data_IF_032092246237
#
_entry.id   IF_032092246237
#
_cell.length_a   1.000
_cell.length_b   1.000
_cell.length_c   1.000
_cell.angle_alpha   90.00
_cell.angle_beta   90.00
_cell.angle_gamma   90.00
#
_symmetry.space_group_name_H-M   'P 1'
#
loop_
_entity.id
_entity.type
_entity.pdbx_description
1 polymer ?
#
# COMPACT_ATOMS: atom_id res chain seq x y z
N UNK A 1 -47.35 -50.53 31.78
CA UNK A 1 -45.62 -50.31 31.77
C UNK A 1 -44.96 -49.96 30.68
N UNK A 2 -44.57 -48.55 30.34
CA UNK A 2 -44.17 -48.13 29.21
C UNK A 2 -42.60 -47.43 29.40
N UNK A 3 -41.82 -48.34 28.34
CA UNK A 3 -40.49 -48.59 27.84
C UNK A 3 -40.11 -46.83 28.37
N UNK A 4 -39.26 -46.46 28.37
CA UNK A 4 -37.99 -44.94 28.31
C UNK A 4 -37.60 -44.88 26.84
N UNK A 5 -37.59 -44.05 25.87
CA UNK A 5 -37.03 -43.52 25.06
C UNK A 5 -35.66 -44.14 24.80
N UNK A 6 -35.32 -44.09 23.35
CA UNK A 6 -33.73 -43.57 23.29
C UNK A 6 -33.16 -42.15 23.03
N UNK A 7 -31.97 -42.47 22.94
CA UNK A 7 -30.92 -41.15 23.17
C UNK A 7 -31.09 -40.60 21.52
N UNK A 8 -30.92 -39.24 21.49
CA UNK A 8 -30.77 -38.64 20.10
C UNK A 8 -30.50 -37.62 20.46
N UNK A 9 -28.52 -37.49 20.62
CA UNK A 9 -27.59 -36.52 20.13
C UNK A 9 -27.64 -35.65 19.41
N UNK A 10 -28.12 -34.14 20.17
CA UNK A 10 -28.21 -32.78 19.96
C UNK A 10 -26.76 -32.69 19.08
N UNK A 11 -26.09 -32.61 17.64
CA UNK A 11 -25.04 -32.98 16.83
C UNK A 11 -25.79 -32.22 15.68
N UNK A 12 -25.69 -30.47 16.06
CA UNK A 12 -26.17 -29.73 15.18
C UNK A 12 -25.05 -28.25 15.54
N UNK A 13 -24.79 -27.47 14.89
CA UNK A 13 -24.12 -26.13 14.50
C UNK A 13 -22.70 -26.12 15.30
N UNK A 14 -21.43 -26.43 14.68
CA UNK A 14 -19.82 -26.16 14.35
C UNK A 14 -19.53 -26.05 13.33
N UNK A 15 -20.48 -25.90 12.10
CA UNK A 15 -20.14 -26.24 10.60
C UNK A 15 -20.13 -24.91 9.75
N UNK A 16 -20.26 -23.66 10.42
CA UNK A 16 -20.43 -22.12 10.01
C UNK A 16 -19.24 -21.37 10.93
N UNK A 17 -17.89 -22.37 11.39
CA UNK A 17 -17.04 -21.42 11.50
C UNK A 17 -16.28 -21.46 10.38
N UNK A 18 -16.84 -20.36 9.25
CA UNK A 18 -16.93 -19.28 8.08
C UNK A 18 -14.98 -19.92 8.11
N UNK A 19 -14.49 -20.79 6.80
CA UNK A 19 -13.17 -20.29 6.56
C UNK A 19 -13.41 -19.08 6.32
N UNK A 20 -12.27 -18.34 7.41
CA UNK A 20 -11.99 -16.98 6.96
C UNK A 20 -11.16 -16.76 5.87
N UNK A 21 -11.20 -17.12 4.19
CA UNK A 21 -10.15 -16.43 3.57
C UNK A 21 -9.10 -15.56 4.11
N UNK A 22 -7.88 -16.07 4.54
CA UNK A 22 -7.25 -15.13 4.96
C UNK A 22 -6.51 -13.46 4.26
N UNK A 23 -7.77 -13.08 4.36
CA UNK A 23 -7.41 -11.63 4.05
C UNK A 23 -6.18 -11.44 3.80
N UNK A 24 -5.02 -11.44 2.97
CA UNK A 24 -3.98 -10.60 2.96
C UNK A 24 -4.01 -9.35 3.54
N UNK A 25 -4.00 -8.90 5.39
CA UNK A 25 -4.20 -7.84 5.31
C UNK A 25 -2.79 -7.34 5.94
N UNK A 26 -2.58 -6.30 5.15
CA UNK A 26 -0.75 -5.56 5.44
C UNK A 26 -0.94 -5.45 7.00
N UNK A 27 0.22 -6.02 7.47
CA UNK A 27 -0.14 -5.47 9.17
C UNK A 27 0.92 -4.27 8.95
N UNK A 28 0.92 -3.37 10.16
CA UNK A 28 1.73 -2.30 10.59
C UNK A 28 2.28 -2.25 12.08
N UNK A 29 3.37 -1.79 12.25
CA UNK A 29 3.71 -1.48 13.73
C UNK A 29 4.62 0.29 14.04
N UNK A 30 3.90 0.53 15.04
CA UNK A 30 4.73 1.94 14.62
C UNK A 30 6.15 1.92 15.07
N UNK A 31 7.01 2.64 14.61
CA UNK A 31 8.33 3.25 14.82
C UNK A 31 8.67 4.17 15.59
N UNK A 32 7.61 5.08 15.69
CA UNK A 32 8.21 6.75 16.47
C UNK A 32 7.60 7.91 16.05
N UNK A 33 7.83 8.73 16.52
CA UNK A 33 7.53 10.15 16.14
C UNK A 33 8.59 11.15 15.24
N UNK A 34 8.42 11.17 14.21
CA UNK A 34 9.97 12.09 13.44
C UNK A 34 9.82 13.56 12.81
N UNK A 35 10.26 14.22 12.90
CA UNK A 35 10.23 15.75 12.50
C UNK A 35 9.95 16.16 11.14
N UNK A 36 9.22 16.39 10.71
CA UNK A 36 8.72 16.41 8.95
C UNK A 36 8.68 18.17 8.73
N UNK A 37 9.40 18.12 7.18
CA UNK A 37 9.66 19.72 6.97
C UNK A 37 9.03 20.09 5.63
N UNK A 38 7.80 20.67 5.75
CA UNK A 38 7.53 21.39 4.53
C UNK A 38 7.82 21.49 2.87
N UNK A 39 8.74 21.60 2.91
CA UNK A 39 9.60 21.72 1.57
C UNK A 39 10.83 20.21 0.84
N UNK A 40 10.38 19.44 2.19
CA UNK A 40 11.27 18.52 2.18
C UNK A 40 11.16 16.83 2.32
N UNK A 41 10.00 17.14 3.23
CA UNK A 41 8.83 15.92 3.47
C UNK A 41 9.66 14.38 3.54
N UNK A 42 9.71 14.41 5.08
CA UNK A 42 9.98 13.05 5.79
C UNK A 42 9.76 12.00 4.38
N UNK A 43 8.48 11.76 4.35
CA UNK A 43 8.09 10.68 3.36
C UNK A 43 7.58 11.11 2.21
N UNK A 44 8.16 11.29 1.06
CA UNK A 44 7.76 11.84 -0.21
C UNK A 44 7.51 10.65 -1.39
N UNK A 45 6.80 9.59 -0.95
CA UNK A 45 6.57 8.63 -1.68
C UNK A 45 5.13 9.03 -2.80
N UNK A 46 4.20 9.84 -2.42
CA UNK A 46 3.27 10.16 -3.26
C UNK A 46 3.59 11.69 -4.02
N UNK A 47 4.97 12.05 -4.27
CA UNK A 47 5.21 13.40 -4.67
C UNK A 47 5.33 13.28 -6.37
N UNK A 48 4.48 14.54 -6.84
CA UNK A 48 3.90 14.30 -8.41
C UNK A 48 3.28 12.91 -8.57
N UNK A 49 2.65 12.39 -7.79
CA UNK A 49 1.76 11.56 -8.24
C UNK A 49 -0.09 12.58 -7.45
N UNK A 50 -0.98 12.62 -8.68
CA UNK A 50 -2.31 13.59 -8.41
C UNK A 50 -3.42 12.30 -7.71
N UNK A 51 -3.62 11.34 -8.27
CA UNK A 51 -4.43 10.28 -7.47
C UNK A 51 -3.45 9.04 -7.59
N UNK A 52 -4.21 8.26 -6.05
CA UNK A 52 -3.77 7.36 -5.68
C UNK A 52 -4.88 6.14 -5.41
N UNK A 53 -4.98 4.81 -5.97
CA UNK A 53 -6.43 4.56 -6.04
C UNK A 53 -7.46 5.77 -6.35
N UNK A 54 -8.85 5.38 -5.18
CA UNK A 54 -10.00 6.57 -5.39
C UNK A 54 -9.26 7.77 -4.73
N UNK A 55 -8.63 7.80 -4.17
CA UNK A 55 -7.75 8.75 -3.51
C UNK A 55 -7.17 10.40 -4.16
N UNK A 56 -7.18 11.62 -3.92
CA UNK A 56 -6.59 12.48 -4.24
C UNK A 56 -5.19 13.03 -4.07
N UNK A 57 -4.25 13.14 -4.46
CA UNK A 57 -2.75 13.88 -3.74
C UNK A 57 -3.04 14.74 -3.82
N UNK A 58 -2.55 15.66 -2.75
CA UNK A 58 -2.09 17.28 -2.31
C UNK A 58 -1.20 17.27 -2.80
N UNK A 59 -0.83 18.39 -3.77
CA UNK A 59 0.36 19.03 -4.22
C UNK A 59 0.69 20.78 -3.55
N UNK A 60 1.73 21.10 -3.00
CA UNK A 60 3.06 19.88 -3.40
C UNK A 60 3.28 19.09 -2.12
N UNK A 61 2.48 18.93 -1.15
CA UNK A 61 2.85 18.30 -0.09
C UNK A 61 3.09 16.84 -0.12
N UNK A 62 1.98 16.18 -1.52
CA UNK A 62 2.24 15.02 -1.61
C UNK A 62 1.28 13.71 -0.34
N UNK A 63 0.78 14.31 0.13
CA UNK A 63 -0.21 13.92 0.94
C UNK A 63 -1.53 13.55 0.44
N UNK A 64 -2.15 12.86 1.35
CA UNK A 64 -3.95 12.24 1.18
C UNK A 64 -4.31 12.69 2.26
N UNK A 65 -5.36 13.83 2.51
CA UNK A 65 -5.65 14.25 3.31
C UNK A 65 -7.48 14.01 3.59
N UNK A 66 -7.80 12.82 4.62
CA UNK A 66 -9.55 12.69 4.60
C UNK A 66 -9.54 12.79 6.24
N UNK A 67 -10.86 13.38 6.26
CA UNK A 67 -11.96 13.69 7.60
C UNK A 67 -11.89 11.79 8.33
N UNK A 68 -11.49 11.32 7.50
CA UNK A 68 -11.74 9.61 8.30
C UNK A 68 -10.80 9.31 8.11
N UNK A 69 -9.27 9.94 8.67
CA UNK A 69 -8.70 9.64 8.90
C UNK A 69 -8.00 8.63 9.31
N UNK A 70 -7.26 7.27 9.79
CA UNK A 70 -7.26 6.24 10.72
C UNK A 70 -5.71 5.62 10.34
N UNK A 71 -4.86 4.87 11.08
CA UNK A 71 -4.00 4.00 11.15
C UNK A 71 -4.19 2.92 9.70
N UNK A 72 -5.17 2.65 9.70
CA UNK A 72 -5.72 1.49 9.24
C UNK A 72 -6.36 2.08 7.79
N UNK A 73 -6.43 3.33 7.91
CA UNK A 73 -7.09 3.92 6.25
C UNK A 73 -5.42 4.31 5.82
N UNK A 74 -4.77 4.67 6.50
CA UNK A 74 -3.05 5.57 5.65
C UNK A 74 -2.56 4.50 5.11
N UNK A 75 -2.57 2.87 5.99
CA UNK A 75 -1.73 1.94 6.02
C UNK A 75 -2.15 1.52 4.62
N UNK A 76 -3.63 1.38 4.06
CA UNK A 76 -4.50 0.70 3.34
C UNK A 76 -4.05 1.78 2.06
N UNK A 77 -3.72 3.24 1.77
CA UNK A 77 -3.63 4.15 1.19
C UNK A 77 -2.16 3.55 0.43
N UNK A 78 -1.46 3.72 1.47
CA UNK A 78 0.09 3.42 0.85
C UNK A 78 0.31 1.92 0.46
N UNK A 79 -0.56 0.73 1.02
CA UNK A 79 -0.28 -0.50 0.48
C UNK A 79 -0.63 -0.48 -1.04
N UNK A 80 -1.14 0.27 -1.75
CA UNK A 80 -1.48 0.52 -3.32
C UNK A 80 -0.38 0.66 -4.22
N UNK A 81 0.74 1.71 -3.26
CA UNK A 81 2.20 1.82 -3.93
C UNK A 81 2.78 0.81 -3.55
N UNK A 82 2.78 -0.37 -2.63
CA UNK A 82 4.05 -1.23 -1.74
C UNK A 82 4.66 -0.56 -1.49
N UNK A 83 4.51 0.35 -0.73
CA UNK A 83 5.22 1.32 0.01
C UNK A 83 5.67 0.75 1.37
N UNK A 84 6.98 0.57 2.15
CA UNK A 84 7.57 0.01 2.82
C UNK A 84 7.39 0.76 4.69
N UNK A 85 7.07 1.99 4.51
CA UNK A 85 6.46 2.88 4.88
C UNK A 85 5.26 3.76 4.98
N UNK A 86 4.48 4.11 6.15
CA UNK A 86 3.51 5.13 5.91
C UNK A 86 3.59 6.26 7.60
N UNK A 87 3.25 7.27 6.86
CA UNK A 87 2.92 8.48 8.32
C UNK A 87 1.74 8.90 7.80
N UNK A 88 1.34 9.46 9.37
CA UNK A 88 -0.08 10.44 9.90
C UNK A 88 0.48 11.38 10.63
N UNK A 89 0.20 12.92 10.00
CA UNK A 89 0.43 13.77 10.31
C UNK A 89 -1.03 15.09 10.41
N UNK A 90 -0.58 15.55 11.30
CA UNK A 90 -1.68 16.61 11.65
C UNK A 90 -3.12 16.06 11.50
N UNK A 91 -3.57 14.88 12.53
CA UNK A 91 -4.82 14.35 12.35
C UNK A 91 -5.64 13.91 11.53
N UNK A 92 -5.02 14.47 9.88
CA UNK A 92 -5.94 13.90 8.79
C UNK A 92 -4.79 13.56 7.51
N UNK A 93 -3.69 14.00 7.47
CA UNK A 93 -2.63 13.44 6.54
C UNK A 93 -2.26 12.66 6.70
N UNK A 94 -2.04 11.86 5.22
CA UNK A 94 -1.09 10.27 4.75
C UNK A 94 -0.17 10.74 3.96
N UNK A 95 0.98 10.37 4.45
CA UNK A 95 2.29 10.06 4.16
C UNK A 95 2.75 9.05 3.33
N UNK A 96 2.94 8.32 2.40
CA UNK A 96 4.10 7.12 2.08
C UNK A 96 5.52 7.50 1.75
N UNK A 97 6.10 6.44 2.35
CA UNK A 97 7.81 6.47 1.64
C UNK A 97 7.94 5.19 1.70
N UNK A 98 9.04 5.52 0.93
CA UNK A 98 10.53 4.16 0.80
C UNK A 98 11.32 4.70 2.01
N UNK A 99 11.44 5.73 2.35
CA UNK A 99 12.65 6.08 3.69
C UNK A 99 11.95 6.93 4.35
N UNK A 100 12.34 7.33 5.73
CA UNK A 100 11.83 8.12 6.87
C UNK A 100 12.96 8.71 7.72
N UNK A 101 12.68 9.51 8.27
CA UNK A 101 13.93 9.75 9.43
C UNK A 101 14.86 10.99 9.16
N UNK A 102 14.67 11.31 8.07
CA UNK A 102 15.61 12.16 7.25
C UNK A 102 15.75 13.81 8.05
N UNK A 103 14.95 13.76 8.77
CA UNK A 103 14.70 15.06 9.80
C UNK A 103 15.10 14.78 11.26
N UNK A 104 15.56 13.63 11.47
CA UNK A 104 15.24 12.64 12.59
C UNK A 104 14.05 13.15 13.55
N UNK A 105 14.54 12.49 14.81
CA UNK A 105 13.51 11.91 15.70
C UNK A 105 13.16 13.19 16.23
N UNK A 106 11.77 13.08 16.87
CA UNK A 106 10.77 13.61 17.82
C UNK A 106 10.27 13.50 18.93
N UNK A 107 9.87 14.51 20.07
CA UNK A 107 9.46 14.01 20.96
C UNK A 107 8.25 13.10 20.63
N UNK A 108 7.80 12.22 21.41
CA UNK A 108 6.22 11.03 21.49
C UNK A 108 5.05 11.90 21.51
N UNK A 109 5.14 13.05 22.54
CA UNK A 109 4.64 14.06 23.16
C UNK A 109 4.00 14.91 21.87
N UNK A 110 5.03 15.01 21.10
CA UNK A 110 4.77 16.04 19.47
C UNK A 110 3.97 15.19 18.44
N UNK A 111 3.85 14.00 18.56
CA UNK A 111 2.79 12.97 17.96
C UNK A 111 2.11 12.49 18.85
N UNK A 112 1.16 13.76 19.43
CA UNK A 112 0.12 13.62 20.60
C UNK A 112 -1.27 13.65 19.89
N UNK A 113 -1.66 14.34 18.43
CA UNK A 113 -2.74 14.76 18.24
C UNK A 113 -3.76 13.41 17.85
N UNK A 114 -5.04 13.46 17.72
CA UNK A 114 -6.29 12.52 17.40
C UNK A 114 -6.29 12.36 16.42
N UNK A 115 -6.38 10.84 15.80
CA UNK A 115 -6.42 10.64 14.10
C UNK A 115 -8.22 11.69 14.09
N UNK A 116 -8.94 12.16 13.17
CA UNK A 116 -9.80 12.35 12.91
C UNK A 116 -10.70 11.61 12.45
N UNK A 117 -10.68 10.47 12.07
CA UNK A 117 -11.32 9.37 12.06
C UNK A 117 -11.50 8.51 12.92
N UNK A 118 -10.43 8.46 14.14
CA UNK A 118 -10.54 7.52 15.21
C UNK A 118 -9.63 8.15 16.14
N UNK A 119 -10.75 8.72 17.32
CA UNK A 119 -9.66 9.30 18.22
C UNK A 119 -9.36 8.71 18.82
N UNK A 120 -9.04 7.23 19.16
CA UNK A 120 -8.42 6.74 20.09
C UNK A 120 -6.67 6.15 19.45
N UNK A 121 -6.22 6.57 18.12
CA UNK A 121 -5.61 6.84 17.88
C UNK A 121 -4.70 7.99 17.56
N UNK A 122 -2.97 8.03 17.51
CA UNK A 122 -2.53 9.34 17.30
C UNK A 122 -1.74 9.38 16.04
N UNK A 123 -2.59 10.83 15.57
CA UNK A 123 -2.22 10.57 13.98
C UNK A 123 -0.98 12.17 13.61
N UNK A 124 -0.07 11.74 14.71
CA UNK A 124 1.44 12.76 14.48
C UNK A 124 0.76 14.29 15.17
N UNK A 125 1.39 15.34 14.80
CA UNK A 125 1.52 16.81 15.33
C UNK A 125 1.47 17.72 14.08
N UNK A 126 1.81 19.02 14.11
CA UNK A 126 2.37 19.85 13.41
C UNK A 126 3.32 19.74 13.02
N UNK A 127 4.09 19.58 11.56
CA UNK A 127 5.04 19.16 11.00
C UNK A 127 6.01 17.92 11.70
N UNK A 128 5.20 17.10 12.40
CA UNK A 128 5.32 15.58 12.96
C UNK A 128 4.41 13.98 12.49
N UNK A 129 5.55 13.30 12.39
CA UNK A 129 4.62 12.66 11.48
C UNK A 129 5.00 11.31 13.08
N UNK A 130 3.60 10.57 13.03
CA UNK A 130 3.68 9.11 14.24
C UNK A 130 3.97 7.95 12.65
N UNK A 131 5.38 7.57 12.28
CA UNK A 131 5.61 6.98 11.12
C UNK A 131 5.34 5.00 11.53
N UNK A 132 5.40 4.62 11.04
CA UNK A 132 5.08 3.15 10.83
C UNK A 132 5.55 1.86 9.70
N UNK A 133 6.00 1.09 10.01
CA UNK A 133 6.49 -0.36 9.23
C UNK A 133 5.38 -0.19 8.64
N UNK A 134 5.17 -0.94 7.09
CA UNK A 134 4.40 -1.89 6.69
C UNK A 134 5.00 -3.73 6.25
N UNK A 135 4.22 -4.35 6.92
CA UNK A 135 4.10 -6.13 6.32
C UNK A 135 3.66 -6.10 5.76
N UNK A 136 4.02 -6.99 4.27
CA UNK A 136 3.30 -7.98 3.45
C UNK A 136 3.53 -8.97 3.85
N UNK A 137 2.06 -10.13 3.72
CA UNK A 137 1.84 -11.55 3.74
C UNK A 137 2.56 -12.28 2.31
N UNK A 138 3.74 -12.62 2.79
CA UNK A 138 5.18 -13.16 1.80
C UNK A 138 5.43 -12.26 0.48
N UNK A 139 6.50 -11.64 0.75
CA UNK A 139 7.50 -10.73 -0.07
C UNK A 139 8.87 -11.02 0.12
N UNK A 140 8.89 -12.87 -0.64
CA UNK A 140 10.09 -13.21 -1.29
C UNK A 140 10.83 -12.12 -2.62
N UNK A 141 11.85 -11.52 -2.62
CA UNK A 141 12.18 -10.16 -3.08
C UNK A 141 12.24 -10.42 -4.75
N UNK A 142 12.78 -11.79 -4.88
CA UNK A 142 13.13 -12.64 -5.94
C UNK A 142 12.00 -13.09 -6.85
N UNK A 143 10.87 -12.69 -5.75
CA UNK A 143 9.27 -13.52 -6.64
C UNK A 143 8.59 -12.64 -7.33
N UNK A 144 7.85 -12.37 -8.42
CA UNK A 144 6.64 -11.50 -8.91
C UNK A 144 5.64 -12.66 -8.97
N UNK A 145 4.53 -11.41 -8.46
CA UNK A 145 3.46 -12.15 -8.08
C UNK A 145 2.44 -11.69 -9.82
N UNK A 146 1.54 -12.84 -10.06
CA UNK A 146 0.88 -12.05 -11.23
C UNK A 146 -0.62 -11.40 -10.77
N UNK A 147 -0.53 -10.13 -11.34
CA UNK A 147 -1.91 -9.16 -10.74
C UNK A 147 -3.19 -9.21 -11.91
N UNK A 148 -3.98 -10.36 -11.61
CA UNK A 148 -5.22 -10.11 -12.63
C UNK A 148 -6.79 -9.35 -12.50
N UNK A 149 -6.31 -8.58 -11.37
CA UNK A 149 -7.32 -7.39 -11.13
C UNK A 149 -7.06 -5.91 -11.39
N UNK A 150 -7.88 -4.85 -12.38
CA UNK A 150 -7.63 -3.84 -12.79
C UNK A 150 -7.77 -3.16 -10.96
N UNK A 151 -7.44 -2.44 -10.64
CA UNK A 151 -7.16 -1.93 -9.00
C UNK A 151 -6.93 -0.61 -9.34
N UNK A 152 -7.56 0.15 -8.57
CA UNK A 152 -8.37 1.23 -8.88
C UNK A 152 -6.82 2.12 -9.53
N UNK A 153 -6.75 3.03 -10.54
CA UNK A 153 -5.97 3.71 -10.93
C UNK A 153 -5.07 4.46 -10.59
N UNK A 154 -3.73 4.78 -10.54
CA UNK A 154 -2.98 5.58 -10.20
C UNK A 154 -2.86 6.97 -11.44
N UNK A 155 -3.03 8.24 -10.91
CA UNK A 155 -2.71 9.13 -11.94
C UNK A 155 -0.95 9.75 -11.52
N UNK A 156 -0.28 10.23 -12.51
CA UNK A 156 1.15 10.67 -11.86
C UNK A 156 1.80 11.68 -12.90
N UNK A 157 2.16 12.61 -12.79
CA UNK A 157 2.30 13.69 -13.58
C UNK A 157 4.00 13.36 -14.15
N UNK A 158 4.33 12.52 -12.84
CA UNK A 158 5.86 12.47 -13.04
C UNK A 158 6.12 10.99 -13.73
N UNK A 159 7.33 10.72 -15.10
CA UNK A 159 7.60 9.69 -15.71
C UNK A 159 7.89 8.44 -14.42
N UNK A 160 6.58 8.22 -13.65
CA UNK A 160 7.01 6.93 -13.16
C UNK A 160 7.07 5.48 -13.70
N UNK A 161 7.40 5.12 -15.16
CA UNK A 161 7.03 4.47 -16.56
C UNK A 161 7.89 4.60 -17.14
N UNK A 162 8.77 3.74 -17.23
CA UNK A 162 9.76 3.67 -18.29
C UNK A 162 9.73 2.43 -19.76
N UNK A 163 9.82 2.66 -20.55
CA UNK A 163 9.26 1.76 -21.38
C UNK A 163 10.48 1.12 -21.63
N UNK A 164 10.71 0.00 -21.85
CA UNK A 164 11.80 -1.32 -22.14
C UNK A 164 11.37 -2.72 -23.23
N UNK A 165 11.96 -2.82 -24.21
CA UNK A 165 11.80 -3.64 -25.32
C UNK A 165 11.65 -4.93 -24.47
N UNK A 166 11.18 -5.80 -24.32
CA UNK A 166 11.35 -6.98 -23.88
C UNK A 166 10.60 -8.18 -24.43
N UNK A 167 11.35 -9.09 -24.82
CA UNK A 167 11.10 -10.50 -25.69
C UNK A 167 10.35 -11.49 -25.58
N UNK A 168 10.08 -11.38 -24.02
CA UNK A 168 9.66 -11.97 -22.88
C UNK A 168 9.37 -12.01 -21.76
N UNK A 169 8.13 -12.06 -20.89
CA UNK A 169 8.34 -11.98 -19.25
C UNK A 169 9.63 -12.08 -18.53
N UNK A 170 10.67 -12.90 -18.69
CA UNK A 170 11.45 -13.21 -18.04
C UNK A 170 12.71 -12.03 -18.25
N UNK A 171 12.65 -11.38 -19.79
CA UNK A 171 13.10 -10.66 -20.25
C UNK A 171 12.93 -9.30 -19.07
N UNK A 172 11.56 -9.50 -19.60
CA UNK A 172 10.90 -7.75 -18.83
C UNK A 172 11.40 -7.66 -17.28
N UNK A 173 10.71 -8.97 -16.54
CA UNK A 173 11.44 -9.31 -15.35
C UNK A 173 12.40 -8.93 -14.92
N UNK A 174 13.26 -9.06 -15.30
CA UNK A 174 15.25 -8.90 -15.41
C UNK A 174 15.42 -7.60 -15.36
N UNK A 175 14.50 -6.46 -16.07
CA UNK A 175 14.57 -4.88 -16.38
C UNK A 175 14.40 -4.67 -15.30
N UNK A 176 12.96 -5.08 -14.85
CA UNK A 176 12.53 -4.73 -13.38
C UNK A 176 13.38 -5.04 -12.37
N UNK A 177 13.68 -6.13 -11.88
CA UNK A 177 14.46 -6.68 -10.99
C UNK A 177 16.00 -5.59 -10.97
N UNK A 178 16.58 -5.39 -12.24
CA UNK A 178 18.08 -4.75 -12.37
C UNK A 178 17.72 -3.34 -11.76
N UNK A 179 16.20 -2.87 -11.20
CA UNK A 179 16.13 -1.37 -10.97
C UNK A 179 15.52 -1.20 -9.20
N UNK A 180 16.51 -0.94 -8.66
CA UNK A 180 15.92 -0.52 -7.56
C UNK A 180 14.98 0.09 -7.04
N UNK A 181 14.42 0.97 -7.67
CA UNK A 181 12.88 1.67 -7.63
C UNK A 181 11.53 0.98 -8.62
N UNK A 182 12.02 -0.16 -9.34
CA UNK A 182 11.39 -0.95 -10.16
C UNK A 182 10.34 -1.91 -8.80
N UNK A 183 8.90 -1.39 -8.41
CA UNK A 183 8.12 -2.27 -7.90
C UNK A 183 6.76 -2.96 -8.96
N UNK A 184 6.84 -2.77 -9.80
CA UNK A 184 5.69 -3.62 -10.85
C UNK A 184 6.28 -3.24 -11.94
N UNK A 185 5.95 -4.29 -13.24
CA UNK A 185 6.16 -4.14 -14.47
C UNK A 185 4.97 -4.63 -15.42
N UNK A 186 4.72 -4.08 -16.30
CA UNK A 186 3.75 -4.48 -17.04
C UNK A 186 4.11 -4.80 -18.62
N UNK A 187 3.92 -6.28 -18.96
CA UNK A 187 4.60 -6.81 -20.76
C UNK A 187 2.89 -6.83 -21.31
N UNK A 188 3.52 -6.52 -22.37
CA UNK A 188 2.83 -6.92 -23.53
C UNK A 188 3.28 -7.98 -24.49
N UNK A 189 2.79 -9.24 -24.88
CA UNK A 189 3.51 -9.96 -26.01
C UNK A 189 3.49 -9.26 -27.22
N UNK A 190 2.35 -8.51 -27.52
CA UNK A 190 1.85 -7.94 -28.99
C UNK A 190 2.88 -6.89 -29.44
N UNK A 191 3.07 -6.04 -28.52
CA UNK A 191 4.23 -4.71 -28.53
C UNK A 191 5.62 -4.85 -28.56
N UNK A 192 5.88 -6.73 -27.50
CA UNK A 192 7.19 -7.10 -26.98
C UNK A 192 7.88 -5.62 -26.19
N UNK A 193 6.99 -5.23 -25.41
CA UNK A 193 7.24 -3.90 -24.61
C UNK A 193 7.02 -4.12 -23.43
N UNK A 194 8.21 -3.62 -22.38
CA UNK A 194 7.96 -3.79 -20.93
C UNK A 194 7.83 -2.01 -20.37
N UNK A 195 7.41 -2.17 -19.71
CA UNK A 195 6.82 -0.83 -19.07
C UNK A 195 7.19 -1.20 -17.30
N UNK A 196 8.25 -0.52 -17.19
CA UNK A 196 8.78 -0.44 -15.55
C UNK A 196 8.05 0.50 -14.61
N UNK A 197 7.75 -0.16 -13.70
CA UNK A 197 7.03 0.99 -12.77
C UNK A 197 7.26 1.34 -11.53
N UNK A 198 7.17 2.10 -11.04
CA UNK A 198 7.89 2.43 -9.26
C UNK A 198 6.67 2.49 -8.62
N UNK A 199 5.20 2.19 -9.24
CA UNK A 199 4.22 1.68 -8.65
C UNK A 199 3.44 0.47 -8.64
N UNK A 200 3.17 0.21 -7.88
CA UNK A 200 2.61 -1.93 -8.15
C UNK A 200 1.23 -1.72 -8.79
N UNK A 201 0.71 -0.67 -9.13
CA UNK A 201 -0.81 -0.33 -9.98
C UNK A 201 -0.02 0.53 -11.38
N UNK A 202 -0.40 0.26 -12.63
CA UNK A 202 -0.24 1.16 -13.63
C UNK A 202 -1.10 2.07 -13.92
N UNK A 203 -0.62 3.05 -14.38
CA UNK A 203 -1.38 4.22 -15.05
C UNK A 203 -2.90 3.39 -16.15
N UNK A 204 -4.54 3.77 -15.98
CA UNK A 204 -4.99 3.55 -16.96
C UNK A 204 -5.15 2.91 -18.37
N UNK A 205 -4.21 3.50 -18.86
CA UNK A 205 -3.58 3.21 -20.40
C UNK A 205 -2.59 1.88 -20.50
N UNK A 206 -2.12 1.52 -19.26
CA UNK A 206 -1.16 0.45 -19.30
C UNK A 206 -2.35 -0.91 -18.68
N UNK A 207 -3.58 -0.74 -18.80
CA UNK A 207 -4.40 -1.67 -18.13
C UNK A 207 -5.48 -2.26 -19.15
N UNK A 208 -5.43 -3.60 -19.41
CA UNK A 208 -6.24 -3.99 -20.04
C UNK A 208 -5.93 -5.51 -20.29
N UNK A 209 -6.86 -6.44 -21.51
CA UNK A 209 -6.40 -7.80 -21.11
C UNK A 209 -5.31 -8.09 -22.04
N UNK A 210 -4.59 -7.56 -22.85
CA UNK A 210 -3.53 -7.80 -23.48
C UNK A 210 -2.18 -7.06 -22.57
N UNK A 211 -2.05 -6.77 -21.22
CA UNK A 211 -1.50 -6.69 -20.61
C UNK A 211 -0.90 -7.45 -19.37
N UNK A 212 -0.01 -7.91 -19.06
CA UNK A 212 -0.34 -8.62 -17.36
C UNK A 212 0.91 -7.96 -16.69
N UNK A 213 0.20 -7.33 -15.62
CA UNK A 213 1.00 -6.87 -14.35
C UNK A 213 1.76 -7.64 -13.30
N UNK A 214 2.84 -7.52 -12.95
CA UNK A 214 3.52 -8.30 -12.42
C UNK A 214 4.48 -7.33 -11.05
N UNK A 215 3.78 -7.77 -10.12
CA UNK A 215 4.23 -7.08 -9.17
C UNK A 215 5.31 -7.87 -8.29
N UNK A 216 6.33 -6.98 -7.77
CA UNK A 216 7.51 -7.24 -6.80
C UNK A 216 7.16 -7.70 -5.81
N UNK A 217 7.20 -9.11 -5.30
CA UNK A 217 7.13 -9.53 -3.69
C UNK A 217 8.16 -8.34 -2.84
#
# INVERSE_FOLDING_TARGET
MFRPAAALSVLFCTALLLTCVTCRFVRFSYLGCYKDNPSTRDLNGLSGVSKIGGFSVHHPSGSVSLSMMSHELCSGICSIGSFPYFAVQYRDECYCGHSFGSHGLASEADCSMDCLGNAMQKCGGPARNSVFSLSYPVSDNNTYTVVKQSSPPVTSGATSVWPVAAQSVEDCLLWCSARADCRAAVFSRQELACHLLEFVYPPGHLSGPEWTLFVRG
#
